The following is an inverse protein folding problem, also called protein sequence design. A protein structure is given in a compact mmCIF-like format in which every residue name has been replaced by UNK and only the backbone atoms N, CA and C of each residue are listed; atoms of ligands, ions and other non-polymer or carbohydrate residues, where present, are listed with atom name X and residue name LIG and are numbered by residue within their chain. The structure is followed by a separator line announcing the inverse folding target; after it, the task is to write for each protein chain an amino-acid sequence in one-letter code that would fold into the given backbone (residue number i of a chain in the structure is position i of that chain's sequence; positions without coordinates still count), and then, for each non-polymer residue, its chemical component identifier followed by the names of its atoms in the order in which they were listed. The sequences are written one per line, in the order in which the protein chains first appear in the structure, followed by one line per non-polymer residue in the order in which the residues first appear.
data_IF_205562681954
#
_entry.id   IF_205562681954
#
_cell.length_a   1.000
_cell.length_b   1.000
_cell.length_c   1.000
_cell.angle_alpha   90.00
_cell.angle_beta   90.00
_cell.angle_gamma   90.00
#
_symmetry.space_group_name_H-M   'P 1'
#
loop_
_entity.id
_entity.type
_entity.pdbx_description
1 polymer ?
#
# COMPACT_ATOMS: atom_id res chain seq x y z
N UNK A 1 52.99 12.84 16.11
CA UNK A 1 54.24 12.99 15.23
C UNK A 1 55.02 12.08 15.04
N UNK A 2 54.39 12.00 13.83
CA UNK A 2 54.59 11.60 12.37
C UNK A 2 56.36 11.71 12.15
N UNK A 3 56.05 10.86 11.23
CA UNK A 3 57.42 10.06 10.46
C UNK A 3 56.66 9.39 9.10
N UNK A 4 56.82 9.87 8.02
CA UNK A 4 57.70 9.32 6.72
C UNK A 4 56.72 8.70 5.80
N UNK A 5 56.48 8.05 5.17
CA UNK A 5 56.85 9.34 3.51
C UNK A 5 56.01 9.12 2.28
N UNK A 6 55.42 10.07 1.68
CA UNK A 6 55.06 9.97 0.27
C UNK A 6 56.14 8.82 -0.63
N UNK A 7 55.67 8.79 -1.82
CA UNK A 7 55.27 8.40 -3.09
C UNK A 7 56.26 8.06 -4.04
N UNK A 8 55.63 7.51 -5.37
CA UNK A 8 56.38 6.77 -6.63
C UNK A 8 57.25 5.76 -6.86
N UNK A 9 56.85 5.29 -8.08
CA UNK A 9 56.28 5.85 -9.07
C UNK A 9 56.36 4.29 -10.49
N UNK A 10 55.74 4.39 -11.04
CA UNK A 10 55.48 3.34 -12.73
C UNK A 10 55.51 1.78 -12.38
N UNK A 11 55.36 1.66 -13.63
CA UNK A 11 55.21 0.04 -14.23
C UNK A 11 53.95 -0.37 -14.95
N UNK A 12 53.24 0.24 -16.19
CA UNK A 12 52.57 -0.92 -16.46
C UNK A 12 53.89 -1.80 -17.64
N UNK A 13 52.72 -2.88 -17.71
CA UNK A 13 53.37 -3.77 -19.02
C UNK A 13 52.47 -5.26 -18.89
N UNK A 14 52.25 -6.11 -20.09
CA UNK A 14 51.77 -7.18 -20.16
C UNK A 14 52.66 -8.50 -21.15
N UNK A 15 51.96 -9.44 -20.88
CA UNK A 15 52.30 -10.97 -21.77
C UNK A 15 52.51 -11.71 -21.39
N UNK A 16 51.81 -13.23 -21.30
CA UNK A 16 52.06 -14.32 -22.61
C UNK A 16 52.67 -15.61 -21.90
N UNK A 17 51.75 -16.71 -21.83
CA UNK A 17 52.32 -18.02 -22.57
C UNK A 17 52.29 -19.10 -21.67
N UNK A 18 52.02 -20.45 -21.43
CA UNK A 18 52.97 -21.93 -21.56
C UNK A 18 52.35 -22.76 -20.64
N UNK A 19 51.26 -23.38 -21.60
CA UNK A 19 51.14 -24.99 -21.59
C UNK A 19 51.57 -26.02 -20.65
N UNK A 20 51.37 -27.60 -20.60
CA UNK A 20 50.03 -28.05 -21.77
C UNK A 20 50.04 -29.74 -20.96
N UNK A 21 49.01 -30.64 -20.66
CA UNK A 21 49.32 -31.52 -20.92
C UNK A 21 48.03 -32.73 -19.97
N UNK A 22 47.16 -33.26 -20.40
CA UNK A 22 46.59 -34.69 -20.53
C UNK A 22 45.98 -35.23 -19.56
N UNK A 23 44.94 -36.03 -19.80
CA UNK A 23 43.81 -36.77 -20.88
C UNK A 23 42.77 -37.21 -20.45
N UNK A 24 41.44 -36.64 -20.75
CA UNK A 24 40.79 -37.53 -21.41
C UNK A 24 39.74 -38.47 -21.16
N UNK A 25 38.73 -38.73 -20.57
CA UNK A 25 37.80 -39.92 -21.22
C UNK A 25 36.14 -39.15 -20.85
N UNK A 26 35.88 -39.33 -22.31
CA UNK A 26 34.47 -39.36 -22.43
C UNK A 26 33.36 -40.45 -22.03
N UNK A 27 32.13 -40.91 -21.03
CA UNK A 27 31.30 -41.65 -21.87
C UNK A 27 30.10 -41.64 -20.64
N UNK A 28 28.65 -40.59 -21.56
CA UNK A 28 27.49 -41.36 -21.29
C UNK A 28 26.91 -41.26 -19.88
N UNK A 29 26.00 -40.54 -19.56
CA UNK A 29 25.12 -40.25 -18.56
C UNK A 29 24.03 -39.14 -18.77
N UNK A 30 22.99 -39.50 -19.35
CA UNK A 30 21.98 -38.68 -19.58
C UNK A 30 21.26 -39.03 -17.94
N UNK A 31 21.96 -37.98 -16.99
CA UNK A 31 21.19 -37.26 -15.91
C UNK A 31 19.75 -36.59 -16.02
N UNK A 32 18.68 -37.06 -16.19
CA UNK A 32 17.39 -36.10 -16.28
C UNK A 32 17.40 -35.53 -14.71
N UNK A 33 17.56 -34.63 -14.48
CA UNK A 33 17.37 -33.88 -13.07
C UNK A 33 16.25 -33.00 -13.37
N UNK A 34 15.24 -34.18 -13.11
CA UNK A 34 13.84 -33.53 -13.06
C UNK A 34 14.29 -33.12 -11.27
N UNK A 35 14.02 -31.67 -11.07
CA UNK A 35 14.37 -30.63 -10.01
C UNK A 35 13.12 -29.79 -9.61
N UNK A 36 11.86 -30.17 -9.21
CA UNK A 36 11.27 -29.36 -8.52
C UNK A 36 10.89 -27.94 -9.04
N UNK A 37 9.59 -27.43 -9.09
CA UNK A 37 9.27 -26.48 -8.90
C UNK A 37 9.49 -25.96 -7.82
N UNK A 38 9.64 -25.12 -7.18
CA UNK A 38 9.76 -24.65 -6.22
C UNK A 38 9.25 -23.18 -6.07
N UNK A 39 8.43 -22.45 -5.80
CA UNK A 39 7.54 -21.40 -5.77
C UNK A 39 6.07 -20.68 -6.99
N UNK A 40 6.28 -21.54 -7.95
CA UNK A 40 5.60 -20.71 -9.10
C UNK A 40 4.19 -21.60 -9.00
N UNK A 41 4.30 -23.33 -8.44
CA UNK A 41 3.48 -24.25 -8.60
C UNK A 41 1.99 -23.75 -7.33
N UNK A 42 2.17 -23.15 -6.23
CA UNK A 42 1.05 -23.18 -5.52
C UNK A 42 0.27 -22.04 -5.57
N UNK A 43 0.66 -20.98 -6.95
CA UNK A 43 -0.81 -20.37 -6.91
C UNK A 43 -1.22 -20.69 -8.55
N UNK A 44 -0.73 -21.40 -9.27
CA UNK A 44 -1.64 -22.29 -10.12
C UNK A 44 -3.06 -22.78 -9.79
N UNK A 45 -2.91 -23.33 -8.49
CA UNK A 45 -4.07 -24.23 -8.35
C UNK A 45 -5.41 -23.57 -7.51
N UNK A 46 -4.85 -22.48 -7.33
CA UNK A 46 -5.52 -21.98 -5.93
C UNK A 46 -7.12 -21.59 -6.90
N UNK A 47 -6.68 -21.17 -8.10
CA UNK A 47 -8.27 -20.67 -9.58
C UNK A 47 -8.85 -21.58 -9.02
N UNK A 48 -8.90 -23.01 -9.15
CA UNK A 48 -10.39 -23.54 -8.79
C UNK A 48 -11.05 -24.02 -7.30
N UNK A 49 -10.35 -23.39 -6.29
CA UNK A 49 -10.19 -23.40 -4.98
C UNK A 49 -11.04 -22.08 -4.79
N UNK A 50 -10.54 -20.96 -4.87
CA UNK A 50 -11.48 -19.77 -5.05
C UNK A 50 -12.77 -20.00 -5.93
N UNK A 51 -12.51 -20.38 -6.81
CA UNK A 51 -14.20 -20.79 -8.03
C UNK A 51 -14.91 -20.97 -7.45
N UNK A 52 -15.15 -22.05 -6.27
CA UNK A 52 -15.93 -22.72 -5.62
C UNK A 52 -16.44 -21.61 -3.91
N UNK A 53 -15.94 -20.81 -4.52
CA UNK A 53 -16.55 -19.53 -3.19
C UNK A 53 -17.64 -18.95 -2.91
N UNK A 54 -18.27 -19.78 -2.03
CA UNK A 54 -19.93 -19.42 -1.92
C UNK A 54 -20.22 -17.67 -1.86
N UNK A 55 -21.00 -17.65 -2.63
CA UNK A 55 -21.94 -16.43 -3.75
C UNK A 55 -22.78 -15.40 -2.09
N UNK A 56 -21.60 -14.93 -1.57
CA UNK A 56 -21.79 -13.94 -0.99
C UNK A 56 -21.23 -12.56 -1.35
N UNK A 57 -20.39 -12.24 -2.12
CA UNK A 57 -19.65 -10.86 -2.13
C UNK A 57 -20.26 -10.17 -3.18
N UNK A 58 -20.56 -8.75 -3.35
CA UNK A 58 -20.89 -7.74 -4.49
C UNK A 58 -20.82 -8.05 -5.77
N UNK A 59 -19.11 -8.54 -6.04
CA UNK A 59 -18.45 -9.17 -6.96
C UNK A 59 -17.96 -10.64 -7.55
N UNK A 60 -18.72 -11.24 -8.15
CA UNK A 60 -19.30 -12.60 -8.49
C UNK A 60 -17.30 -12.87 -8.57
N UNK A 61 -16.95 -14.02 -8.31
CA UNK A 61 -15.32 -14.45 -8.44
C UNK A 61 -14.84 -14.47 -9.35
N UNK A 62 -15.68 -14.70 -10.73
CA UNK A 62 -14.94 -14.58 -12.33
C UNK A 62 -14.97 -13.46 -12.49
N UNK A 63 -15.91 -12.45 -12.04
CA UNK A 63 -15.97 -11.24 -13.11
C UNK A 63 -14.65 -10.09 -12.45
N UNK A 64 -14.41 -9.52 -14.09
CA UNK A 64 -12.73 -8.92 -13.54
C UNK A 64 -13.27 -7.36 -11.93
N UNK A 65 -12.15 -7.43 -11.51
CA UNK A 65 -12.19 -6.54 -10.65
C UNK A 65 -10.85 -5.63 -10.85
N UNK A 66 -11.20 -4.41 -10.75
CA UNK A 66 -9.95 -3.32 -11.00
C UNK A 66 -9.67 -2.65 -9.70
N UNK A 67 -8.99 -2.31 -9.06
CA UNK A 67 -8.71 -1.55 -7.53
C UNK A 67 -7.31 -0.53 -8.33
N UNK A 68 -7.48 0.80 -8.47
CA UNK A 68 -6.50 1.42 -8.34
C UNK A 68 -5.92 2.08 -7.10
N UNK A 69 -4.76 2.38 -6.72
CA UNK A 69 -4.35 2.93 -5.57
C UNK A 69 -3.55 4.12 -6.41
N UNK A 70 -3.91 5.40 -5.85
CA UNK A 70 -3.21 6.37 -6.33
C UNK A 70 -2.08 6.72 -5.25
N UNK A 71 -0.77 6.39 -5.64
CA UNK A 71 0.27 7.23 -4.98
C UNK A 71 1.06 8.45 -4.92
N UNK A 72 1.78 8.96 -4.25
CA UNK A 72 1.99 10.72 -4.33
C UNK A 72 3.70 10.33 -3.64
N UNK A 73 4.05 11.70 -3.92
CA UNK A 73 5.77 11.89 -2.95
C UNK A 73 5.43 11.96 -1.88
N UNK A 74 6.01 11.72 -0.47
CA UNK A 74 5.94 11.49 0.49
C UNK A 74 4.25 11.09 1.39
N UNK A 75 4.11 9.71 0.23
CA UNK A 75 3.26 9.02 0.39
C UNK A 75 3.60 8.15 1.83
N UNK A 76 3.04 7.07 2.61
CA UNK A 76 3.07 5.89 3.75
C UNK A 76 3.03 4.92 3.07
N UNK A 77 4.40 4.11 2.60
CA UNK A 77 4.61 2.65 1.95
C UNK A 77 3.27 2.07 2.41
N UNK A 78 3.11 1.65 3.87
CA UNK A 78 2.55 0.63 4.37
C UNK A 78 0.71 0.78 4.49
N UNK A 79 0.02 2.00 4.22
CA UNK A 79 -0.84 2.74 3.92
C UNK A 79 -1.72 1.79 2.57
N UNK A 80 -0.68 1.66 1.31
CA UNK A 80 -1.24 0.90 0.26
C UNK A 80 -0.41 -0.40 0.17
N UNK A 81 0.86 -0.99 0.66
CA UNK A 81 0.91 -2.10 0.86
C UNK A 81 0.46 -3.26 1.14
N UNK A 82 0.12 -2.72 2.69
CA UNK A 82 -0.86 -4.12 3.65
C UNK A 82 -2.03 -4.07 2.78
N UNK A 83 -3.05 -3.23 2.04
CA UNK A 83 -4.19 -3.29 1.20
C UNK A 83 -3.60 -3.91 -0.16
N UNK A 84 -2.79 -3.48 -0.45
CA UNK A 84 -2.13 -4.48 -1.94
C UNK A 84 -1.70 -5.65 -1.59
N UNK A 85 -0.91 -5.70 -0.65
CA UNK A 85 -1.10 -7.63 -0.28
C UNK A 85 -2.30 -8.66 -0.14
N UNK A 86 -3.24 -8.50 0.27
CA UNK A 86 -4.48 -8.36 0.38
C UNK A 86 -5.58 -8.69 -1.03
N UNK A 87 -5.04 -7.27 -1.96
CA UNK A 87 -5.93 -7.10 -3.27
C UNK A 87 -5.49 -8.28 -4.35
N UNK A 88 -3.99 -8.38 -4.10
CA UNK A 88 -3.64 -9.01 -5.17
C UNK A 88 -4.18 -10.81 -4.90
N UNK A 89 -4.17 -11.09 -4.12
CA UNK A 89 -4.75 -12.71 -3.68
C UNK A 89 -6.41 -12.68 -3.97
N UNK A 90 -6.93 -11.61 -4.27
CA UNK A 90 -8.72 -11.48 -4.51
C UNK A 90 -9.13 -12.34 -6.06
N UNK A 91 -9.78 -13.25 -5.82
CA UNK A 91 -10.10 -13.71 -7.45
C UNK A 91 -10.41 -12.48 -8.40
N UNK A 92 -9.88 -13.29 -9.61
CA UNK A 92 -9.91 -12.38 -11.22
C UNK A 92 -9.87 -10.68 -10.68
N UNK A 93 -8.71 -10.22 -9.83
CA UNK A 93 -8.71 -9.13 -9.33
C UNK A 93 -7.40 -8.25 -10.19
N UNK A 94 -7.22 -7.15 -10.51
CA UNK A 94 -6.17 -6.57 -11.03
C UNK A 94 -5.75 -5.30 -10.30
N UNK A 95 -4.76 -5.26 -9.60
CA UNK A 95 -4.21 -3.86 -8.77
C UNK A 95 -3.75 -3.47 -9.96
N UNK A 96 -3.31 -1.92 -9.41
CA UNK A 96 -2.73 -0.94 -10.25
C UNK A 96 -2.71 0.01 -9.54
N UNK A 97 -1.16 1.23 -10.01
CA UNK A 97 -0.52 2.27 -9.08
C UNK A 97 -0.31 3.08 -10.13
N UNK A 98 -0.96 4.37 -9.55
CA UNK A 98 -0.91 5.46 -10.51
C UNK A 98 -0.09 6.63 -9.54
N UNK A 99 0.18 7.74 -10.24
CA UNK A 99 0.51 9.17 -9.82
C UNK A 99 0.58 9.59 -10.54
N UNK A 100 0.50 11.15 -10.30
CA UNK A 100 -0.10 12.04 -11.12
C UNK A 100 0.68 11.99 -12.87
N UNK A 101 1.99 11.77 -12.67
CA UNK A 101 2.73 11.88 -13.82
C UNK A 101 2.73 10.26 -14.29
N UNK A 102 2.65 9.61 -13.70
CA UNK A 102 3.18 8.53 -14.03
C UNK A 102 4.70 8.21 -13.49
N UNK A 103 5.55 6.96 -13.72
CA UNK A 103 7.11 6.97 -13.36
C UNK A 103 7.29 6.36 -11.69
N UNK A 104 8.06 7.33 -11.34
CA UNK A 104 8.41 6.84 -10.07
C UNK A 104 8.08 7.76 -8.94
N UNK A 105 7.68 7.43 -8.14
CA UNK A 105 7.07 8.32 -6.76
C UNK A 105 8.47 7.98 -5.52
N UNK A 106 8.38 9.06 -5.00
CA UNK A 106 9.61 8.87 -3.39
C UNK A 106 8.33 9.10 -2.30
N UNK A 107 8.47 8.36 -1.57
CA UNK A 107 8.31 8.09 -0.52
C UNK A 107 8.25 8.24 0.78
N UNK A 108 7.58 8.17 1.87
CA UNK A 108 8.41 8.54 3.11
C UNK A 108 9.41 7.60 3.38
N UNK A 109 10.46 8.29 4.32
CA UNK A 109 11.87 7.55 4.16
C UNK A 109 12.68 6.55 2.90
N UNK A 110 12.30 7.80 2.48
CA UNK A 110 13.47 7.54 0.81
C UNK A 110 13.10 6.55 0.08
N UNK A 111 11.76 5.48 -0.18
CA UNK A 111 11.42 4.51 -0.60
C UNK A 111 11.32 4.94 -2.31
N UNK A 112 11.45 4.35 -2.89
CA UNK A 112 11.17 4.51 -4.36
C UNK A 112 9.89 3.63 -5.05
N UNK A 113 9.02 4.23 -4.71
CA UNK A 113 8.22 3.01 -5.76
C UNK A 113 8.33 2.98 -7.53
N UNK A 114 8.32 2.65 -7.97
CA UNK A 114 8.27 3.21 -9.56
C UNK A 114 7.26 2.47 -9.94
N UNK A 115 7.63 2.53 -11.41
CA UNK A 115 6.40 2.35 -13.14
C UNK A 115 4.98 2.58 -12.09
N UNK A 116 4.43 3.85 -11.85
CA UNK A 116 3.13 3.92 -11.68
C UNK A 116 2.77 4.49 -13.15
N UNK A 117 1.38 4.25 -12.95
CA UNK A 117 0.41 4.57 -14.47
C UNK A 117 0.29 6.47 -14.30
N UNK A 118 0.43 7.20 -15.42
CA UNK A 118 -0.22 8.38 -15.07
C UNK A 118 -1.64 8.74 -14.57
N UNK A 119 -2.29 9.50 -14.17
CA UNK A 119 -3.22 9.44 -13.86
C UNK A 119 -4.40 9.75 -14.82
N UNK A 120 -3.87 10.77 -15.72
CA UNK A 120 -4.22 11.15 -16.70
C UNK A 120 -4.59 10.26 -18.14
N UNK A 121 -4.01 8.77 -17.56
CA UNK A 121 -4.16 8.17 -18.75
C UNK A 121 -5.24 6.84 -18.50
N UNK A 122 -6.01 7.28 -17.10
CA UNK A 122 -6.85 6.10 -16.72
C UNK A 122 -8.31 6.51 -16.59
N UNK A 123 -9.04 5.71 -17.42
CA UNK A 123 -10.35 6.96 -17.73
C UNK A 123 -11.23 5.68 -16.56
N UNK A 124 -11.14 4.64 -15.80
CA UNK A 124 -12.07 4.35 -15.15
C UNK A 124 -11.26 3.52 -13.89
N UNK A 125 -11.63 2.72 -12.32
CA UNK A 125 -11.30 1.80 -11.83
C UNK A 125 -12.63 1.22 -11.22
N UNK A 126 -13.10 0.39 -10.42
CA UNK A 126 -13.73 -0.17 -9.64
C UNK A 126 -13.71 0.26 -8.58
N UNK A 127 -12.68 0.28 -7.52
CA UNK A 127 -12.58 0.54 -6.27
C UNK A 127 -11.47 1.50 -6.36
N UNK A 128 -11.05 2.89 -6.04
CA UNK A 128 -10.18 3.43 -5.76
C UNK A 128 -9.72 3.56 -4.62
N UNK A 129 -8.66 3.56 -4.09
CA UNK A 129 -7.71 3.74 -3.17
C UNK A 129 -6.83 4.59 -2.71
N UNK A 130 -6.95 5.45 -1.92
CA UNK A 130 -5.91 7.19 -1.46
C UNK A 130 -4.89 6.16 -0.34
N UNK A 131 -4.24 5.94 -0.32
CA UNK A 131 -3.29 6.13 0.99
C UNK A 131 -2.98 7.44 1.99
N UNK A 132 -2.51 7.53 2.84
CA UNK A 132 -1.93 8.81 3.89
C UNK A 132 -0.29 8.45 3.59
N UNK A 133 0.29 9.76 4.41
CA UNK A 133 1.48 10.03 4.07
C UNK A 133 2.13 11.26 5.24
N UNK A 134 3.13 11.15 5.35
CA UNK A 134 3.92 12.33 6.30
C UNK A 134 3.68 13.72 5.69
N UNK A 135 3.52 13.87 4.11
CA UNK A 135 3.40 15.09 3.72
C UNK A 135 2.49 14.62 2.66
N UNK A 136 1.37 15.89 2.64
CA UNK A 136 -0.05 15.83 1.51
C UNK A 136 0.02 16.76 0.75
N UNK A 137 1.56 17.58 0.49
CA UNK A 137 1.32 18.94 -0.49
C UNK A 137 1.34 18.51 -1.58
N UNK A 138 1.63 17.57 -2.40
CA UNK A 138 1.51 16.82 -3.13
C UNK A 138 0.22 16.80 -3.85
N UNK A 139 -0.72 15.65 -3.17
CA UNK A 139 -1.91 15.08 -3.55
C UNK A 139 -3.24 16.73 -3.43
N UNK A 140 -2.71 17.29 -2.53
CA UNK A 140 -3.57 18.72 -2.59
C UNK A 140 -3.62 19.49 -2.80
N UNK A 141 -2.43 19.43 -4.15
CA UNK A 141 -2.26 20.57 -5.16
C UNK A 141 -3.99 19.97 -6.41
N UNK A 142 -4.54 21.47 -6.76
CA UNK A 142 -6.01 21.68 -7.49
C UNK A 142 -5.62 20.24 -8.96
N UNK A 143 -4.88 20.61 -9.43
CA UNK A 143 -4.38 19.29 -10.52
C UNK A 143 -4.65 17.74 -10.49
N UNK A 144 -3.90 17.63 -8.87
CA UNK A 144 -4.12 16.03 -7.98
C UNK A 144 -5.33 16.21 -8.04
N UNK A 145 -5.76 16.77 -6.93
CA UNK A 145 -7.13 16.77 -6.63
C UNK A 145 -8.15 16.68 -7.38
N UNK A 146 -8.14 17.12 -8.69
CA UNK A 146 -9.15 16.91 -9.93
C UNK A 146 -9.03 15.38 -10.40
N UNK A 147 -8.09 15.08 -10.74
CA UNK A 147 -7.64 13.64 -10.76
C UNK A 147 -8.27 12.52 -10.46
N UNK A 148 -8.20 12.87 -8.66
CA UNK A 148 -8.45 12.09 -8.22
C UNK A 148 -10.26 12.25 -7.49
N UNK A 149 -10.58 13.40 -7.75
CA UNK A 149 -11.88 13.50 -7.75
C UNK A 149 -12.87 12.72 -9.34
N UNK A 150 -12.38 13.13 -10.60
CA UNK A 150 -12.70 12.46 -11.90
C UNK A 150 -12.48 10.84 -11.36
N UNK A 151 -11.81 10.21 -11.50
CA UNK A 151 -11.70 8.47 -10.61
C UNK A 151 -12.87 8.43 -9.92
N UNK A 152 -12.69 9.16 -9.03
CA UNK A 152 -13.89 8.45 -7.70
C UNK A 152 -15.51 8.80 -8.23
N UNK A 153 -15.68 9.26 -9.31
CA UNK A 153 -16.87 9.60 -9.42
C UNK A 153 -17.52 8.72 -10.59
N UNK A 154 -16.37 8.18 -11.14
CA UNK A 154 -16.48 7.11 -12.32
C UNK A 154 -16.89 5.66 -11.28
N UNK A 155 -15.68 5.42 -9.70
CA UNK A 155 -15.56 4.40 -9.06
C UNK A 155 -16.82 4.18 -8.46
N UNK A 156 -17.09 2.70 -7.88
CA UNK A 156 -18.13 1.93 -7.33
C UNK A 156 -17.94 2.04 -5.77
N UNK A 157 -16.11 2.14 -5.86
CA UNK A 157 -15.96 2.05 -3.98
C UNK A 157 -14.93 3.30 -3.93
N UNK A 158 -14.70 4.01 -2.97
CA UNK A 158 -13.65 5.29 -2.87
C UNK A 158 -13.61 5.03 -1.47
N UNK A 159 -12.25 4.65 -1.63
CA UNK A 159 -11.50 3.99 0.04
C UNK A 159 -10.20 4.98 0.12
N UNK A 160 -10.14 5.35 1.75
CA UNK A 160 -8.25 5.52 1.88
C UNK A 160 -8.02 4.87 3.38
N UNK A 161 -7.05 5.13 3.44
CA UNK A 161 -6.38 4.57 4.82
C UNK A 161 -5.42 5.87 5.37
N UNK A 162 -5.34 5.93 6.76
CA UNK A 162 -4.77 6.81 6.87
C UNK A 162 -4.96 8.15 7.24
N UNK A 163 -4.40 9.28 6.94
CA UNK A 163 -4.71 10.80 6.34
C UNK A 163 -5.29 10.77 4.92
N UNK A 164 -5.38 9.58 4.75
CA UNK A 164 -5.90 9.64 2.95
C UNK A 164 -7.17 9.99 2.54
N UNK A 165 -7.97 9.97 3.82
CA UNK A 165 -9.25 10.72 3.51
C UNK A 165 -8.88 12.27 3.58
N UNK A 166 -8.05 12.68 4.16
CA UNK A 166 -8.20 14.38 4.32
C UNK A 166 -8.32 14.65 2.34
N UNK A 167 -7.28 13.82 2.04
CA UNK A 167 -7.13 13.80 0.55
C UNK A 167 -8.24 13.71 -0.58
N UNK A 168 -9.31 12.89 0.29
CA UNK A 168 -10.41 12.73 -0.27
C UNK A 168 -11.48 13.93 -0.12
N UNK A 169 -11.03 14.06 1.26
CA UNK A 169 -12.19 15.34 1.92
C UNK A 169 -11.78 16.62 1.15
N UNK A 170 -10.95 16.98 0.60
CA UNK A 170 -10.32 17.82 0.09
C UNK A 170 -11.09 18.11 -1.44
N UNK A 171 -11.47 17.16 -2.11
CA UNK A 171 -11.97 17.24 -2.90
C UNK A 171 -13.26 17.51 -3.09
N UNK A 172 -13.94 17.64 -1.77
CA UNK A 172 -15.49 17.84 -1.64
C UNK A 172 -16.13 16.35 -1.88
N UNK A 173 -15.37 14.93 -1.94
CA UNK A 173 -16.00 13.83 -2.46
C UNK A 173 -16.96 13.14 -0.60
N UNK A 174 -16.48 13.88 0.00
CA UNK A 174 -16.79 13.32 1.65
C UNK A 174 -17.69 13.91 2.39
N UNK A 175 -17.64 15.44 1.80
CA UNK A 175 -19.20 16.62 2.55
C UNK A 175 -20.50 15.43 2.75
N UNK A 176 -20.76 15.39 4.06
CA UNK A 176 -21.72 14.90 4.78
C UNK A 176 -21.72 13.51 4.56
N UNK A 177 -20.43 12.70 4.57
CA UNK A 177 -19.97 11.33 4.58
C UNK A 177 -19.04 10.83 5.34
N UNK A 178 -19.61 9.90 6.36
CA UNK A 178 -18.95 9.73 7.71
C UNK A 178 -17.48 8.95 7.50
N UNK A 179 -16.54 8.76 7.87
CA UNK A 179 -14.88 8.56 7.36
C UNK A 179 -14.01 8.52 8.33
N UNK A 180 -13.14 7.11 8.65
CA UNK A 180 -12.00 7.20 9.69
C UNK A 180 -11.17 8.31 8.68
N UNK A 181 -9.96 8.05 9.54
CA UNK A 181 -8.57 8.58 9.30
C UNK A 181 -7.61 8.20 10.52
N UNK A 182 -6.00 8.86 10.36
CA UNK A 182 -5.70 8.44 11.34
C UNK A 182 -5.70 9.43 12.57
N UNK A 183 -5.60 8.45 13.92
CA UNK A 183 -5.88 9.64 14.88
C UNK A 183 -5.79 10.86 15.73
N UNK A 184 -4.55 11.05 14.97
CA UNK A 184 -3.75 12.45 14.73
C UNK A 184 -4.36 13.58 14.34
N UNK A 185 -5.28 13.15 13.25
CA UNK A 185 -5.79 13.65 12.24
C UNK A 185 -6.60 13.67 11.59
N UNK A 186 -7.94 13.28 12.86
CA UNK A 186 -9.46 12.52 12.80
C UNK A 186 -10.17 13.47 12.65
N UNK A 187 -9.69 14.65 13.26
CA UNK A 187 -10.75 15.52 13.37
C UNK A 187 -10.62 17.04 12.75
N UNK A 188 -9.68 16.71 11.88
CA UNK A 188 -9.33 17.77 10.38
C UNK A 188 -10.42 17.34 9.54
N UNK A 189 -11.14 15.88 9.62
CA UNK A 189 -12.14 15.85 8.08
C UNK A 189 -13.18 16.76 8.38
N UNK A 190 -13.95 17.34 10.01
CA UNK A 190 -15.06 18.34 9.91
C UNK A 190 -14.74 19.71 9.35
N UNK A 191 -13.69 20.13 9.55
CA UNK A 191 -13.04 21.11 8.41
C UNK A 191 -13.48 21.18 7.18
N UNK A 192 -13.95 19.56 6.67
CA UNK A 192 -13.83 19.85 4.59
C UNK A 192 -15.30 19.12 4.96
N UNK A 193 -16.20 19.55 5.80
CA UNK A 193 -17.78 18.76 6.13
C UNK A 193 -17.60 17.56 6.16
N UNK A 194 -16.86 16.71 6.18
CA UNK A 194 -16.92 15.25 6.85
C UNK A 194 -17.20 15.05 8.48
N UNK A 195 -18.11 13.88 8.02
CA UNK A 195 -18.29 13.33 9.70
C UNK A 195 -17.00 12.42 9.91
N UNK A 196 -16.50 12.96 10.87
CA UNK A 196 -15.17 12.24 11.55
C UNK A 196 -15.38 10.96 12.93
N UNK A 197 -15.27 9.91 12.31
CA UNK A 197 -14.86 8.75 13.50
C UNK A 197 -13.95 8.35 13.59
N UNK A 198 -13.72 8.18 14.49
CA UNK A 198 -12.36 7.39 15.40
C UNK A 198 -12.55 6.05 15.44
N UNK A 199 -12.99 5.00 14.75
CA UNK A 199 -12.91 3.96 14.36
C UNK A 199 -11.83 3.38 13.13
N UNK A 200 -11.60 2.07 13.50
CA UNK A 200 -10.63 1.83 12.92
C UNK A 200 -10.79 1.27 11.51
N UNK A 201 -12.24 1.30 11.06
CA UNK A 201 -12.60 0.80 9.59
C UNK A 201 -14.16 1.19 9.52
N UNK A 202 -14.40 2.39 9.06
CA UNK A 202 -15.47 3.07 8.68
C UNK A 202 -16.16 3.04 6.82
N UNK A 203 -17.83 2.28 7.05
CA UNK A 203 -18.00 2.27 5.84
C UNK A 203 -19.47 3.19 5.97
N UNK A 204 -19.39 4.11 4.79
CA UNK A 204 -20.86 4.49 4.28
C UNK A 204 -21.52 4.50 2.74
N UNK A 205 -22.91 4.90 3.30
CA UNK A 205 -23.25 4.98 1.87
C UNK A 205 -23.68 3.58 1.21
N UNK A 206 -23.75 2.66 1.45
CA UNK A 206 -23.70 1.17 1.40
C UNK A 206 -22.58 0.43 0.89
N UNK A 207 -21.45 1.41 1.51
CA UNK A 207 -20.01 0.89 0.75
C UNK A 207 -19.48 1.31 -0.23
N UNK A 208 -20.17 2.83 -0.33
CA UNK A 208 -19.32 3.73 -1.62
C UNK A 208 -18.36 4.33 -0.91
N UNK A 209 -18.06 4.67 0.49
CA UNK A 209 -17.33 5.13 0.91
C UNK A 209 -16.39 4.47 2.27
N UNK A 210 -15.06 3.62 2.15
CA UNK A 210 -14.92 2.91 3.28
C UNK A 210 -13.33 3.47 3.32
N UNK A 211 -13.10 3.66 4.56
CA UNK A 211 -11.75 4.12 5.15
C UNK A 211 -11.39 3.36 5.93
N UNK A 212 -10.17 2.98 6.44
CA UNK A 212 -9.52 2.60 7.71
C UNK A 212 -8.15 3.45 8.18
N UNK A 213 -8.43 3.24 9.07
CA UNK A 213 -7.95 4.48 10.46
C UNK A 213 -6.37 4.36 10.09
N UNK A 214 -5.20 4.70 11.01
CA UNK A 214 -4.27 5.09 10.83
C UNK A 214 -3.60 3.56 10.66
N UNK A 215 -2.37 3.62 9.56
CA UNK A 215 -1.25 2.86 8.85
C UNK A 215 -1.74 1.72 8.60
N UNK A 216 -1.21 0.46 9.89
CA UNK A 216 -1.82 -0.76 9.60
C UNK A 216 -3.28 -1.21 10.21
N UNK A 217 -4.12 -0.21 10.13
CA UNK A 217 -5.43 -0.39 10.00
C UNK A 217 -5.68 -0.86 8.20
N UNK A 218 -5.12 -0.68 7.56
CA UNK A 218 -4.98 -0.56 5.87
C UNK A 218 -5.06 -2.11 5.93
N UNK A 219 -4.03 -3.31 6.76
CA UNK A 219 -4.84 -4.78 6.27
C UNK A 219 -6.14 -5.07 6.67
N UNK A 220 -6.59 -4.19 7.76
CA UNK A 220 -7.81 -4.59 8.58
C UNK A 220 -8.87 -4.83 7.27
N UNK A 221 -8.64 -3.45 7.17
CA UNK A 221 -9.80 -2.54 6.29
C UNK A 221 -9.58 -3.10 4.71
N UNK A 222 -8.62 -4.06 4.76
CA UNK A 222 -8.91 -4.10 3.12
C UNK A 222 -8.98 -6.12 3.10
N UNK A 223 -9.16 -6.68 4.02
CA UNK A 223 -9.79 -7.92 4.77
C UNK A 223 -11.34 -7.71 4.78
N UNK A 224 -11.54 -6.30 5.34
CA UNK A 224 -13.39 -5.91 5.59
C UNK A 224 -13.67 -5.51 4.03
N UNK A 225 -13.19 -5.09 3.08
CA UNK A 225 -13.11 -4.70 1.53
C UNK A 225 -13.24 -6.15 0.74
N UNK A 226 -12.60 -7.19 1.12
CA UNK A 226 -12.54 -8.26 0.33
C UNK A 226 -13.59 -8.95 0.90
N UNK A 227 -13.64 -9.38 2.08
CA UNK A 227 -15.28 -10.00 2.10
C UNK A 227 -16.39 -9.66 1.79
N UNK A 228 -16.37 -7.87 1.54
CA UNK A 228 -17.42 -7.09 1.38
C UNK A 228 -17.37 -7.79 -0.79
N UNK A 229 -16.71 -7.40 -1.18
CA UNK A 229 -16.43 -7.51 -3.00
C UNK A 229 -16.55 -9.14 -3.27
N UNK A 230 -15.39 -9.85 -2.56
CA UNK A 230 -15.35 -10.76 -2.88
C UNK A 230 -16.10 -11.93 -1.97
N UNK A 231 -16.83 -11.90 -0.86
CA UNK A 231 -17.39 -13.19 -0.23
C UNK A 231 -16.23 -13.37 1.09
N UNK A 232 -16.99 -13.92 2.59
CA UNK A 232 -16.35 -13.81 3.75
C UNK A 232 -14.90 -15.12 3.18
N UNK A 233 -15.40 -16.12 2.45
CA UNK A 233 -14.15 -17.00 2.09
C UNK A 233 -13.20 -16.86 1.83
N UNK A 234 -13.62 -15.60 0.40
CA UNK A 234 -12.39 -15.07 0.01
C UNK A 234 -11.35 -13.76 0.66
N UNK A 235 -12.34 -13.40 1.60
CA UNK A 235 -11.35 -12.89 3.06
C UNK A 235 -10.50 -13.71 3.72
N UNK A 236 -11.49 -14.80 4.09
CA UNK A 236 -10.39 -15.66 5.19
C UNK A 236 -9.42 -16.46 4.95
N UNK A 237 -9.49 -16.99 3.37
CA UNK A 237 -8.49 -17.64 2.69
C UNK A 237 -7.49 -16.47 2.37
N UNK A 238 -7.25 -15.70 2.30
CA UNK A 238 -6.42 -14.16 2.03
C UNK A 238 -5.99 -14.44 3.63
N UNK A 239 -6.30 -13.72 4.71
CA UNK A 239 -5.77 -13.91 5.83
C UNK A 239 -5.31 -14.96 6.12
N UNK A 240 -5.42 -16.30 6.06
CA UNK A 240 -4.43 -17.29 6.28
C UNK A 240 -3.85 -17.66 5.44
N UNK A 241 -3.44 -17.28 3.92
CA UNK A 241 -2.44 -18.12 3.11
C UNK A 241 -1.58 -16.31 3.25
N UNK A 242 -1.69 -15.15 3.87
CA UNK A 242 -0.59 -14.39 4.49
C UNK A 242 -0.37 -14.17 6.38
N UNK A 243 -0.89 -15.47 6.63
CA UNK A 243 -0.41 -15.23 8.14
C UNK A 243 -0.79 -14.53 8.54
N UNK A 244 -2.07 -13.67 8.66
CA UNK A 244 -2.02 -12.85 9.38
C UNK A 244 -2.82 -13.08 10.92
N UNK A 245 -2.10 -13.09 12.00
CA UNK A 245 -2.26 -13.37 12.96
C UNK A 245 -1.71 -12.64 14.02
N UNK A 246 -2.04 -10.95 14.14
CA UNK A 246 -0.92 -10.14 14.77
C UNK A 246 -0.92 -10.65 16.05
N UNK A 247 -0.06 -10.33 16.97
CA UNK A 247 0.27 -10.55 18.06
C UNK A 247 1.23 -9.04 18.70
N UNK A 248 0.88 -8.02 18.81
CA UNK A 248 1.47 -6.71 19.18
C UNK A 248 2.34 -7.11 20.35
N UNK A 249 3.77 -6.65 20.67
CA UNK A 249 4.20 -6.70 22.18
C UNK A 249 4.43 -5.41 23.04
N UNK A 250 3.72 -4.90 22.71
CA UNK A 250 2.94 -3.53 23.64
C UNK A 250 1.33 -3.31 23.27
N UNK A 251 0.99 -2.76 23.69
CA UNK A 251 -0.78 -2.12 24.10
C UNK A 251 -0.48 -0.58 23.95
N UNK A 252 0.20 -0.14 23.13
CA UNK A 252 0.40 1.33 22.43
C UNK A 252 -0.39 2.17 21.36
N UNK A 253 -0.90 1.11 20.27
CA UNK A 253 -1.34 1.25 19.25
C UNK A 253 -2.87 1.77 18.89
N UNK A 254 -3.16 2.76 19.72
CA UNK A 254 -4.23 3.05 19.84
C UNK A 254 -3.97 4.83 20.98
N UNK A 255 -4.51 5.86 21.18
CA UNK A 255 -4.43 6.75 21.88
C UNK A 255 -5.29 6.34 23.32
N UNK A 256 -6.45 5.48 23.31
CA UNK A 256 -7.23 4.98 23.91
C UNK A 256 -6.50 4.34 25.39
N UNK A 257 -5.41 3.07 25.08
CA UNK A 257 -4.64 2.47 25.63
C UNK A 257 -3.41 2.60 26.01
N UNK A 258 -3.05 3.55 25.21
CA UNK A 258 -1.20 4.34 25.25
C UNK A 258 -1.38 4.91 26.81
N UNK A 259 0.11 4.78 27.45
CA UNK A 259 -0.19 5.73 28.44
C UNK A 259 0.25 6.95 28.17
N UNK A 260 -0.02 7.69 29.06
CA UNK A 260 -0.27 9.39 28.95
C UNK A 260 1.59 10.38 28.42
N UNK A 261 2.25 8.95 29.28
CA UNK A 261 3.77 9.60 28.91
C UNK A 261 4.07 9.67 27.20
N UNK A 262 3.41 8.17 26.61
CA UNK A 262 3.90 8.00 25.46
C UNK A 262 2.66 8.98 24.24
N UNK A 263 1.81 9.21 24.71
CA UNK A 263 0.63 10.22 23.91
C UNK A 263 1.63 11.94 24.08
N UNK A 264 1.89 12.24 24.85
CA UNK A 264 2.82 13.87 25.40
C UNK A 264 3.90 13.41 24.40
N UNK A 265 4.60 12.37 24.46
CA UNK A 265 5.95 12.06 23.57
C UNK A 265 5.76 12.59 22.04
N UNK A 266 4.24 11.63 21.57
CA UNK A 266 3.73 11.92 19.71
C UNK A 266 3.81 13.71 19.90
N UNK A 267 2.79 14.05 20.85
CA UNK A 267 2.46 15.51 20.70
C UNK A 267 3.28 16.25 20.72
N UNK A 268 4.25 15.83 20.81
CA UNK A 268 5.68 17.05 21.26
C UNK A 268 6.06 17.16 19.20
N UNK A 269 6.15 15.88 19.01
CA UNK A 269 6.77 15.51 17.30
C UNK A 269 5.15 15.71 16.29
N UNK A 270 4.22 15.56 16.86
CA UNK A 270 3.22 15.71 16.59
C UNK A 270 2.29 17.03 17.06
N UNK A 271 2.24 18.09 17.11
CA UNK A 271 1.18 19.06 18.01
C UNK A 271 -0.17 19.02 17.65
N UNK A 272 -0.51 18.76 18.45
CA UNK A 272 -2.50 18.64 18.44
C UNK A 272 -2.88 17.52 17.63
N UNK A 273 -1.87 16.46 17.93
CA UNK A 273 -2.18 15.04 17.74
C UNK A 273 -3.20 14.23 19.07
N UNK A 274 -2.98 14.67 19.76
CA UNK A 274 -4.02 14.23 21.19
C UNK A 274 -5.33 14.85 20.86
N UNK A 275 -5.68 16.09 20.15
CA UNK A 275 -6.99 16.58 19.79
C UNK A 275 -7.35 16.33 18.59
N UNK A 276 -6.63 15.05 18.03
CA UNK A 276 -6.92 14.59 16.37
C UNK A 276 -6.60 15.72 15.65
N UNK A 277 -5.79 16.99 15.75
CA UNK A 277 -6.16 17.97 14.85
C UNK A 277 -4.35 18.85 14.60
N UNK A 278 -3.63 17.49 14.65
CA UNK A 278 -2.24 17.80 14.17
C UNK A 278 -1.92 18.49 12.77
N UNK A 279 -0.97 19.30 12.54
CA UNK A 279 -0.35 19.79 11.49
C UNK A 279 0.03 18.64 10.76
N UNK A 280 -0.23 18.58 9.45
CA UNK A 280 0.50 17.86 8.27
C UNK A 280 0.49 18.80 7.32
N UNK A 281 1.94 18.64 6.73
CA UNK A 281 2.01 19.92 4.95
C UNK A 281 0.85 19.49 4.34
N UNK A 282 0.37 20.41 3.81
CA UNK A 282 -0.42 20.53 2.43
C UNK A 282 -2.14 20.87 3.02
N UNK A 283 -2.13 20.09 4.11
CA UNK A 283 -3.62 20.68 4.90
C UNK A 283 -3.93 21.93 5.51
N UNK A 284 -4.31 22.46 5.72
CA UNK A 284 -4.87 23.78 6.48
C UNK A 284 -4.97 23.89 7.72
#
# INVERSE_FOLDING_TARGET
MTDNSENNVTGEGPLSSGSSRRDVLKFGGIVTLGSLLGGGALLGRAAPALAQAGSGGEVAPNEPLNILIVNYDGGTLLDFAGPSEIFHRLPNTKVRYASLNGGNVTLEFGVVYGNTERLADIERTDVLLVPGGSDLSAPMRPEYQAQILRLAESAKHITSVCNGSLVLAATGILKGKRSACHWAFVNKLTEYGAIAVPDRFVEDDNGRFMSGGGVTAGIDFALRVAAKLRGQQAAEFTQLAIEYDPAPPFHSGHPRDARPEVIAMVDKVLPGASRGLARIPGVR
#
